data_IF_659061130428
#
_entry.id   IF_659061130428
#
_cell.length_a   1.000
_cell.length_b   1.000
_cell.length_c   1.000
_cell.angle_alpha   90.00
_cell.angle_beta   90.00
_cell.angle_gamma   90.00
#
_symmetry.space_group_name_H-M   'P 1'
#
loop_
_entity.id
_entity.type
_entity.pdbx_description
1 polymer ?
#
# COMPACT_ATOMS: atom_id res chain seq x y z
N UNK A 1 -18.89 1.63 10.38
CA UNK A 1 -18.24 1.32 8.71
C UNK A 1 -19.03 0.76 8.19
N UNK A 2 -20.23 0.13 8.07
CA UNK A 2 -21.37 -0.27 7.30
C UNK A 2 -22.20 1.26 7.13
N UNK A 3 -22.45 1.95 7.89
CA UNK A 3 -23.48 3.60 7.69
C UNK A 3 -22.34 4.25 6.37
N UNK A 4 -21.23 4.35 6.15
CA UNK A 4 -20.41 4.54 5.59
C UNK A 4 -20.31 4.15 4.26
N UNK A 5 -20.24 2.93 4.08
CA UNK A 5 -20.48 2.25 2.64
C UNK A 5 -21.71 2.40 2.28
N UNK A 6 -22.81 2.42 2.89
CA UNK A 6 -24.17 2.30 2.33
C UNK A 6 -24.36 4.49 2.22
N UNK A 7 -23.47 5.21 2.42
CA UNK A 7 -23.57 6.13 2.07
C UNK A 7 -23.38 6.64 0.82
N UNK A 8 -21.77 6.31 0.65
CA UNK A 8 -21.04 5.75 -0.68
C UNK A 8 -22.12 5.48 -1.57
N UNK A 9 -22.84 4.34 -1.40
CA UNK A 9 -23.32 3.30 -2.87
C UNK A 9 -24.54 4.22 -2.74
N UNK A 10 -25.16 5.62 -2.28
CA UNK A 10 -26.35 6.15 -2.65
C UNK A 10 -26.51 6.81 -3.89
N UNK A 11 -24.91 6.85 -4.47
CA UNK A 11 -24.78 7.73 -5.48
C UNK A 11 -23.74 8.51 -5.92
N UNK A 12 -23.54 8.74 -6.90
CA UNK A 12 -22.34 9.57 -7.68
C UNK A 12 -21.63 10.71 -6.34
N UNK A 13 -22.81 11.48 -6.41
CA UNK A 13 -22.58 12.58 -5.36
C UNK A 13 -21.95 12.83 -3.92
N UNK A 14 -22.99 11.32 -3.05
CA UNK A 14 -22.12 10.83 -1.69
C UNK A 14 -21.05 10.53 -2.17
N UNK A 15 -20.97 9.35 -3.06
CA UNK A 15 -18.98 8.85 -3.22
C UNK A 15 -18.21 9.99 -3.41
N UNK A 16 -18.33 10.99 -4.16
CA UNK A 16 -17.64 12.16 -4.33
C UNK A 16 -17.18 12.92 -3.19
N UNK A 17 -18.44 13.36 -2.69
CA UNK A 17 -18.16 13.92 -1.29
C UNK A 17 -17.20 13.61 -0.04
N UNK A 18 -17.61 12.02 -0.11
CA UNK A 18 -16.45 11.25 0.56
C UNK A 18 -15.27 11.06 0.31
N UNK A 19 -15.01 10.98 -1.29
CA UNK A 19 -13.24 10.89 -1.84
C UNK A 19 -12.88 12.50 -1.65
N UNK A 20 -13.80 13.58 -2.13
CA UNK A 20 -12.79 14.53 -1.86
C UNK A 20 -12.52 14.90 -0.47
N UNK A 21 -13.59 15.18 0.61
CA UNK A 21 -13.83 14.92 1.79
C UNK A 21 -12.40 14.60 2.82
N UNK A 22 -12.30 12.95 2.56
CA UNK A 22 -11.46 12.47 2.98
C UNK A 22 -9.78 12.56 2.15
N UNK A 23 -9.55 12.94 0.92
CA UNK A 23 -8.64 13.67 0.76
C UNK A 23 -8.29 14.91 0.96
N UNK A 24 -8.99 15.54 1.49
CA UNK A 24 -8.63 16.92 2.01
C UNK A 24 -8.68 16.91 3.39
N UNK A 25 -8.91 16.00 4.01
CA UNK A 25 -8.71 15.87 5.49
C UNK A 25 -7.72 15.29 5.59
N UNK A 26 -7.08 14.14 5.03
CA UNK A 26 -5.58 13.52 5.43
C UNK A 26 -4.71 14.56 4.80
N UNK A 27 -4.39 15.89 4.77
CA UNK A 27 -3.47 16.76 4.54
C UNK A 27 -3.41 16.80 6.45
N UNK A 28 -4.80 16.84 7.49
CA UNK A 28 -4.17 16.98 8.68
C UNK A 28 -4.21 15.18 9.21
N UNK A 29 -4.79 14.65 8.89
CA UNK A 29 -4.72 12.91 9.18
C UNK A 29 -4.13 12.19 8.14
N UNK A 30 -3.16 12.03 7.56
CA UNK A 30 -2.72 11.20 6.38
C UNK A 30 -3.15 9.83 6.47
N UNK A 31 -3.65 8.79 7.81
CA UNK A 31 -4.93 7.64 7.72
C UNK A 31 -6.58 7.91 6.85
N UNK A 32 -6.18 9.13 6.24
CA UNK A 32 -7.71 9.30 6.02
C UNK A 32 -7.83 9.10 4.38
N UNK A 33 -6.60 9.28 3.47
CA UNK A 33 -6.43 9.18 2.66
C UNK A 33 -6.56 7.51 2.14
N UNK A 34 -6.44 6.48 3.19
CA UNK A 34 -7.27 5.03 2.90
C UNK A 34 -8.59 5.03 2.67
N UNK A 35 -9.34 5.95 3.40
CA UNK A 35 -10.82 6.10 3.59
C UNK A 35 -11.13 6.42 1.96
N UNK A 36 -10.71 7.27 1.22
CA UNK A 36 -10.89 8.43 0.19
C UNK A 36 -10.45 7.32 -0.75
N UNK A 37 -9.16 6.49 -0.72
CA UNK A 37 -9.45 5.58 -2.16
C UNK A 37 -9.53 4.63 -1.93
N UNK A 38 -9.97 3.66 -0.16
CA UNK A 38 -11.57 2.66 -0.43
C UNK A 38 -12.32 2.95 -0.76
N UNK A 39 -13.19 4.47 -0.95
CA UNK A 39 -14.53 4.71 -1.46
C UNK A 39 -14.14 4.68 -3.15
N UNK A 40 -12.71 4.92 -3.43
CA UNK A 40 -13.10 4.80 -5.52
C UNK A 40 -13.28 2.88 -5.48
N UNK A 41 -12.22 2.35 -4.55
CA UNK A 41 -12.43 0.77 -4.81
C UNK A 41 -13.90 0.14 -4.38
N UNK A 42 -14.62 0.46 -3.61
CA UNK A 42 -15.84 0.25 -3.41
C UNK A 42 -16.71 0.22 -4.46
N UNK A 43 -16.78 2.01 -5.35
CA UNK A 43 -17.58 1.93 -6.59
C UNK A 43 -17.20 1.35 -7.73
N UNK A 44 -15.98 1.38 -8.13
CA UNK A 44 -15.58 0.50 -8.85
C UNK A 44 -15.69 -1.37 -9.14
N UNK A 45 -15.30 -1.68 -7.90
CA UNK A 45 -16.21 -3.21 -7.79
C UNK A 45 -16.70 -3.08 -7.78
N UNK A 46 -18.31 -2.16 -7.49
CA UNK A 46 -19.71 -2.43 -7.83
C UNK A 46 -20.51 -2.07 -8.67
N UNK A 47 -19.83 -0.78 -9.27
CA UNK A 47 -20.70 -0.33 -10.45
C UNK A 47 -19.69 -0.73 -11.75
N UNK A 48 -18.43 -0.44 -11.69
CA UNK A 48 -17.08 -1.05 -13.25
C UNK A 48 -17.10 0.01 -13.33
N UNK A 49 -15.80 -0.04 -14.22
CA UNK A 49 -15.45 1.06 -15.07
C UNK A 49 -15.93 2.92 -15.09
N UNK A 50 -17.14 3.12 -15.70
CA UNK A 50 -17.92 3.76 -16.42
C UNK A 50 -18.09 4.83 -14.89
N UNK A 51 -18.74 4.46 -13.71
CA UNK A 51 -19.11 4.82 -12.64
C UNK A 51 -17.80 5.05 -11.69
N UNK A 52 -17.06 4.31 -11.54
CA UNK A 52 -15.26 4.99 -11.24
C UNK A 52 -14.40 5.80 -11.32
N UNK A 53 -14.89 5.83 -13.53
CA UNK A 53 -14.43 7.04 -14.07
C UNK A 53 -14.77 8.16 -13.87
N UNK A 54 -16.01 8.34 -13.67
CA UNK A 54 -16.51 9.15 -13.09
C UNK A 54 -16.76 9.74 -11.83
N UNK A 55 -16.20 8.92 -11.28
CA UNK A 55 -16.06 9.24 -9.37
C UNK A 55 -15.20 9.71 -9.64
N UNK A 56 -13.70 9.27 -9.72
CA UNK A 56 -12.04 10.11 -9.99
C UNK A 56 -12.58 11.54 -11.01
N UNK A 57 -13.17 11.31 -11.55
CA UNK A 57 -13.37 12.68 -12.44
C UNK A 57 -13.74 14.15 -11.58
N UNK A 58 -15.04 13.67 -10.62
CA UNK A 58 -15.99 14.21 -9.95
C UNK A 58 -15.02 14.71 -8.79
N UNK A 59 -14.60 13.85 -8.33
CA UNK A 59 -13.42 14.15 -6.70
C UNK A 59 -12.13 14.56 -6.95
N UNK A 60 -11.53 14.55 -8.62
CA UNK A 60 -10.86 15.29 -8.77
C UNK A 60 -11.25 17.13 -8.63
N UNK A 61 -12.31 17.46 -9.74
CA UNK A 61 -12.49 18.84 -9.39
C UNK A 61 -12.99 19.67 -8.29
N UNK A 62 -13.66 18.51 -7.65
CA UNK A 62 -14.32 19.15 -6.29
C UNK A 62 -12.63 18.95 -5.22
N UNK A 63 -11.96 18.09 -5.03
CA UNK A 63 -10.62 18.21 -4.44
C UNK A 63 -9.64 20.09 -4.76
N UNK A 64 -9.89 19.60 -6.33
CA UNK A 64 -8.79 20.89 -7.10
C UNK A 64 -9.89 22.13 -6.65
N UNK A 65 -10.69 22.19 -6.25
CA UNK A 65 -11.79 23.81 -6.41
C UNK A 65 -11.17 24.18 -4.75
N UNK A 66 -11.33 23.01 -3.90
CA UNK A 66 -11.18 23.31 -2.21
C UNK A 66 -9.89 23.78 -2.13
N UNK A 67 -8.49 22.90 -3.18
CA UNK A 67 -7.65 22.51 -2.72
C UNK A 67 -6.71 23.96 -3.44
N UNK A 68 -7.59 24.63 -4.07
CA UNK A 68 -7.67 26.12 -4.56
C UNK A 68 -7.58 27.37 -3.89
N UNK A 69 -8.91 27.06 -3.21
CA UNK A 69 -9.47 28.10 -2.26
C UNK A 69 -8.80 28.27 -1.17
N UNK A 70 -8.08 26.72 -0.37
CA UNK A 70 -7.34 26.55 0.76
C UNK A 70 -5.96 26.57 1.07
N UNK A 71 -5.37 26.40 -0.47
CA UNK A 71 -3.57 26.47 -0.27
C UNK A 71 -2.73 27.24 -1.31
N UNK A 72 -4.41 27.79 -2.38
CA UNK A 72 -3.94 28.31 -3.76
C UNK A 72 -3.73 27.74 -4.77
N UNK A 73 -3.40 26.33 -5.07
CA UNK A 73 -2.76 25.56 -6.02
C UNK A 73 -3.77 24.12 -6.07
N UNK A 74 -3.72 23.77 -7.12
CA UNK A 74 -4.58 22.33 -7.33
C UNK A 74 -3.80 21.03 -7.48
N UNK A 75 -2.51 21.20 -6.94
CA UNK A 75 -1.47 20.32 -6.88
C UNK A 75 -1.94 19.02 -6.32
N UNK A 76 -2.60 19.50 -5.27
CA UNK A 76 -3.02 18.58 -3.99
C UNK A 76 -4.11 17.53 -4.69
N UNK A 77 -4.75 18.00 -5.53
CA UNK A 77 -5.58 16.91 -6.49
C UNK A 77 -5.22 16.35 -7.17
N UNK A 78 -4.04 16.84 -7.87
CA UNK A 78 -3.17 15.78 -8.97
C UNK A 78 -2.40 15.02 -8.57
N UNK A 79 -2.09 15.39 -7.02
CA UNK A 79 -1.41 14.14 -6.80
C UNK A 79 -1.85 12.82 -6.11
N UNK A 80 -2.93 13.38 -5.36
CA UNK A 80 -4.57 12.26 -5.34
C UNK A 80 -5.24 11.62 -6.32
N UNK A 81 -4.80 12.06 -7.30
CA UNK A 81 -5.55 11.41 -9.23
C UNK A 81 -4.57 10.56 -9.04
N UNK A 82 -3.58 11.05 -9.53
CA UNK A 82 -1.91 10.08 -9.62
C UNK A 82 -1.38 8.65 -9.07
N UNK A 83 -1.49 9.14 -7.28
CA UNK A 83 -0.75 8.79 -6.07
C UNK A 83 -1.72 7.45 -5.91
N UNK A 84 -3.34 7.91 -5.85
CA UNK A 84 -3.89 6.95 -4.70
C UNK A 84 -5.10 6.65 -5.77
N UNK A 85 -6.15 7.66 -6.37
CA UNK A 85 -7.21 7.64 -6.96
C UNK A 85 -7.25 6.01 -8.18
N UNK A 86 -6.26 6.80 -9.11
CA UNK A 86 -5.93 6.37 -10.43
C UNK A 86 -5.57 4.54 -9.73
N UNK A 87 -4.44 4.20 -9.26
CA UNK A 87 -3.70 3.07 -8.98
C UNK A 87 -5.07 2.43 -7.82
N UNK A 88 -5.97 2.40 -7.13
CA UNK A 88 -6.79 2.16 -6.57
C UNK A 88 -8.26 2.10 -7.27
N UNK A 89 -8.31 2.57 -8.50
CA UNK A 89 -9.21 2.75 -9.84
C UNK A 89 -9.02 0.82 -10.39
N UNK A 90 -7.46 1.17 -10.63
CA UNK A 90 -6.94 0.14 -12.02
C UNK A 90 -6.92 -1.16 -11.20
N UNK A 91 -6.45 -1.13 -9.63
CA UNK A 91 -5.83 -2.32 -9.09
C UNK A 91 -7.42 -2.92 -8.65
N UNK A 92 -8.80 -2.07 -8.42
CA UNK A 92 -10.11 -2.67 -8.02
C UNK A 92 -10.86 -3.24 -9.28
N UNK A 93 -10.72 -2.69 -10.79
CA UNK A 93 -10.71 -2.89 -11.97
C UNK A 93 -10.22 -4.33 -12.04
N UNK A 94 -8.61 -4.65 -12.05
CA UNK A 94 -8.29 -5.97 -11.99
C UNK A 94 -8.91 -6.88 -11.41
N UNK A 95 -9.13 -7.07 -10.21
CA UNK A 95 -9.97 -7.61 -9.15
C UNK A 95 -11.55 -7.82 -9.52
N UNK A 96 -12.29 -6.98 -9.68
CA UNK A 96 -13.58 -6.99 -10.48
C UNK A 96 -13.40 -8.13 -11.69
N UNK A 97 -12.91 -7.56 -12.57
CA UNK A 97 -12.78 -8.83 -13.93
C UNK A 97 -12.15 -10.18 -13.57
N UNK A 98 -11.19 -10.43 -12.79
CA UNK A 98 -10.93 -11.41 -12.74
C UNK A 98 -11.26 -11.99 -11.55
N UNK A 99 -11.98 -11.35 -10.50
CA UNK A 99 -12.26 -11.97 -9.16
C UNK A 99 -10.98 -12.99 -8.46
N UNK A 100 -9.70 -12.82 -8.50
CA UNK A 100 -8.75 -13.14 -8.20
C UNK A 100 -7.92 -11.90 -7.33
N UNK A 101 -7.85 -12.02 -6.08
CA UNK A 101 -6.92 -11.39 -5.14
C UNK A 101 -5.51 -11.39 -5.56
N UNK A 102 -4.98 -12.13 -5.80
CA UNK A 102 -3.49 -12.59 -6.13
C UNK A 102 -3.30 -11.77 -7.51
N UNK A 103 -4.04 -11.60 -8.56
CA UNK A 103 -3.81 -10.97 -9.58
C UNK A 103 -3.92 -9.31 -9.68
N UNK A 104 -4.78 -9.24 -8.78
CA UNK A 104 -5.16 -7.70 -8.13
C UNK A 104 -3.77 -6.94 -7.57
N UNK A 105 -2.85 -7.86 -6.16
CA UNK A 105 -2.24 -7.77 -5.82
C UNK A 105 -0.75 -7.35 -6.94
N UNK A 106 -0.78 -8.63 -7.52
CA UNK A 106 0.44 -8.30 -9.03
C UNK A 106 0.22 -7.34 -9.38
N UNK A 107 -0.65 -7.22 -10.01
CA UNK A 107 -1.21 -5.58 -10.77
C UNK A 107 -0.71 -4.53 -9.97
N UNK A 108 -0.99 -4.57 -8.18
CA UNK A 108 -0.52 -3.00 -7.51
C UNK A 108 0.98 -3.30 -7.29
N UNK A 109 1.60 -4.28 -7.62
CA UNK A 109 3.40 -4.63 -7.31
C UNK A 109 4.01 -3.67 -8.42
N UNK A 110 3.34 -4.28 -9.84
CA UNK A 110 3.39 -3.80 -10.95
C UNK A 110 3.44 -2.28 -11.30
N UNK A 111 2.59 -1.51 -10.39
CA UNK A 111 2.34 -0.35 -10.78
C UNK A 111 3.31 0.57 -9.69
N UNK A 112 3.47 -0.20 -8.47
CA UNK A 112 5.02 0.43 -7.46
C UNK A 112 6.24 0.38 -8.59
N UNK A 113 6.19 -1.14 -8.97
CA UNK A 113 7.82 -0.81 -9.92
C UNK A 113 7.64 0.31 -10.75
N UNK A 114 6.88 0.23 -11.59
CA UNK A 114 6.94 1.34 -12.60
C UNK A 114 6.77 2.72 -11.87
N UNK A 115 6.75 3.17 -10.72
CA UNK A 115 7.13 4.05 -10.28
C UNK A 115 8.24 4.50 -9.99
N UNK A 116 8.66 3.42 -9.15
CA UNK A 116 10.44 3.15 -9.09
C UNK A 116 11.03 3.74 -10.26
N UNK A 117 11.08 2.89 -11.08
CA UNK A 117 11.73 2.92 -12.61
C UNK A 117 11.10 4.37 -13.44
N UNK A 118 9.77 5.03 -12.61
CA UNK A 118 9.85 6.53 -13.37
C UNK A 118 10.46 7.02 -12.46
N UNK A 119 10.67 7.01 -11.50
CA UNK A 119 12.05 7.96 -10.58
C UNK A 119 13.05 8.10 -10.81
N UNK A 120 13.53 6.49 -11.24
CA UNK A 120 15.08 6.32 -11.73
C UNK A 120 15.69 6.64 -13.08
N UNK A 121 13.90 7.07 -14.19
CA UNK A 121 14.54 7.65 -15.47
C UNK A 121 14.14 9.21 -14.99
N UNK A 122 13.70 10.02 -14.54
CA UNK A 122 13.34 11.23 -14.42
C UNK A 122 14.45 11.96 -13.45
N UNK A 123 15.30 10.92 -12.85
CA UNK A 123 16.18 11.49 -11.64
C UNK A 123 17.83 11.06 -12.05
N UNK A 124 18.68 12.16 -12.64
CA UNK A 124 20.35 11.29 -12.78
C UNK A 124 20.57 10.51 -11.12
N UNK A 125 20.40 11.62 -9.74
CA UNK A 125 20.25 10.67 -9.17
C UNK A 125 19.34 10.77 -7.84
N UNK A 126 18.65 9.65 -7.61
CA UNK A 126 17.18 9.84 -6.82
C UNK A 126 17.79 9.75 -5.14
N UNK A 127 18.94 9.63 -4.62
CA UNK A 127 19.52 9.37 -3.38
C UNK A 127 19.53 10.92 -3.13
N UNK A 128 20.83 12.08 -4.08
CA UNK A 128 21.07 12.60 -3.84
C UNK A 128 19.84 13.92 -3.73
N UNK A 129 18.47 13.73 -3.96
CA UNK A 129 17.42 14.63 -3.78
C UNK A 129 16.92 14.36 -2.35
N UNK A 130 16.67 13.26 -1.96
CA UNK A 130 16.98 12.77 -1.06
C UNK A 130 17.75 13.53 0.41
N UNK A 131 18.53 13.25 0.03
CA UNK A 131 19.50 13.93 0.89
C UNK A 131 19.45 15.31 1.00
N UNK A 132 19.44 16.17 -0.24
CA UNK A 132 19.27 17.75 -0.37
C UNK A 132 17.34 17.87 0.74
N UNK A 133 16.56 17.51 0.71
CA UNK A 133 15.24 17.70 1.14
C UNK A 133 15.22 17.52 2.93
N UNK A 134 16.12 16.26 3.38
CA UNK A 134 16.44 15.61 4.41
C UNK A 134 17.26 17.12 5.35
N UNK A 135 18.57 17.04 4.63
CA UNK A 135 18.92 17.95 5.15
C UNK A 135 19.10 19.11 5.48
N UNK A 136 17.87 20.06 4.59
CA UNK A 136 17.04 21.12 5.05
C UNK A 136 16.04 21.10 6.63
N UNK A 137 15.98 20.04 6.48
CA UNK A 137 14.99 19.31 8.25
C UNK A 137 16.00 19.07 8.99
N UNK A 138 16.35 18.43 8.64
CA UNK A 138 17.68 18.35 10.00
C UNK A 138 18.62 19.96 10.44
N UNK A 139 18.70 20.72 9.23
CA UNK A 139 19.69 22.09 9.83
C UNK A 139 18.06 22.87 10.80
N UNK A 140 16.83 22.80 10.73
CA UNK A 140 15.88 23.45 10.93
C UNK A 140 16.07 22.72 12.67
N UNK A 141 15.77 21.68 12.60
CA UNK A 141 15.94 20.60 13.94
C UNK A 141 17.10 21.21 14.86
N UNK A 142 18.39 20.88 14.38
CA UNK A 142 19.64 21.58 15.04
C UNK A 142 19.37 23.24 15.26
N UNK A 143 19.00 24.08 14.66
CA UNK A 143 18.50 25.11 15.17
C UNK A 143 17.78 25.56 16.45
N UNK A 144 17.22 24.41 16.34
CA UNK A 144 15.56 24.59 17.48
C UNK A 144 16.48 23.71 19.16
N UNK A 145 17.87 23.14 18.88
CA UNK A 145 18.28 22.51 20.06
C UNK A 145 17.81 21.51 20.15
N UNK A 146 16.92 20.32 19.63
CA UNK A 146 16.20 19.20 20.11
C UNK A 146 16.89 18.08 19.60
N UNK A 147 18.42 17.79 19.16
CA UNK A 147 18.99 16.43 18.55
C UNK A 147 19.88 16.23 20.00
N UNK A 148 19.13 14.83 20.27
CA UNK A 148 20.36 14.29 20.98
C UNK A 148 21.35 13.58 20.46
N UNK A 149 21.07 13.76 19.09
CA UNK A 149 22.29 12.63 18.17
C UNK A 149 23.34 13.88 17.47
N UNK A 150 24.40 13.39 17.18
CA UNK A 150 25.37 14.29 16.42
C UNK A 150 25.17 14.60 14.85
N UNK A 151 25.01 15.68 14.53
CA UNK A 151 24.88 15.64 13.25
C UNK A 151 25.51 14.67 12.02
N UNK A 152 26.98 14.58 12.50
CA UNK A 152 27.54 13.81 11.56
C UNK A 152 26.79 12.29 11.48
N UNK A 153 26.57 11.92 12.95
CA UNK A 153 25.97 10.04 12.28
C UNK A 153 24.38 10.47 11.95
N UNK A 154 23.63 11.42 11.91
CA UNK A 154 22.44 11.76 11.03
C UNK A 154 23.11 11.80 9.83
N UNK A 155 23.64 12.54 9.23
CA UNK A 155 24.72 12.23 7.95
C UNK A 155 25.03 11.55 7.71
N UNK A 156 25.50 10.84 8.11
CA UNK A 156 25.99 9.40 7.92
C UNK A 156 25.01 8.25 7.60
N UNK A 157 24.06 8.27 8.84
CA UNK A 157 22.73 7.06 8.35
C UNK A 157 21.72 8.07 7.49
N UNK A 158 21.49 9.11 7.32
CA UNK A 158 20.60 9.79 5.94
C UNK A 158 21.72 9.45 4.22
N UNK A 159 23.14 9.70 4.80
CA UNK A 159 23.32 9.28 3.31
C UNK A 159 23.27 7.49 2.98
N UNK A 160 23.42 6.39 4.10
CA UNK A 160 23.05 5.30 3.74
C UNK A 160 21.77 4.81 3.30
N UNK A 161 20.49 5.68 3.92
CA UNK A 161 19.49 5.17 4.19
C UNK A 161 18.78 5.92 2.40
N UNK A 162 19.06 7.30 2.04
CA UNK A 162 19.03 7.80 0.54
C UNK A 162 19.04 7.00 -0.10
N UNK A 163 19.40 5.95 -0.91
CA UNK A 163 19.46 4.91 -1.89
C UNK A 163 18.59 4.06 -1.29
N UNK A 164 17.82 3.64 -0.30
CA UNK A 164 16.70 2.96 -0.65
C UNK A 164 15.28 3.50 0.36
N UNK A 165 14.95 5.24 0.00
CA UNK A 165 13.90 5.59 0.35
C UNK A 165 12.84 5.94 -0.68
N UNK A 166 13.78 5.84 -2.00
CA UNK A 166 12.60 5.71 -3.21
C UNK A 166 11.56 4.73 -3.11
N UNK A 167 12.24 3.36 -2.59
CA UNK A 167 11.40 2.55 -2.70
C UNK A 167 10.63 2.10 -0.97
N UNK A 168 11.07 2.66 -0.18
CA UNK A 168 10.60 2.86 0.78
C UNK A 168 8.85 3.74 1.04
N UNK A 169 9.24 4.61 -0.09
CA UNK A 169 8.36 5.83 0.20
C UNK A 169 7.39 4.97 -1.20
N UNK A 170 7.06 4.14 -2.44
CA UNK A 170 6.87 3.65 -2.80
C UNK A 170 5.78 2.18 -2.27
N UNK A 171 6.91 1.80 -1.29
CA UNK A 171 6.06 0.49 -0.76
C UNK A 171 4.95 1.03 0.50
N UNK A 172 5.52 2.11 0.52
CA UNK A 172 4.61 2.83 2.01
C UNK A 172 3.53 3.25 1.43
N UNK A 173 3.33 3.73 -0.06
CA UNK A 173 2.34 4.14 -0.55
C UNK A 173 1.21 2.75 -1.47
N UNK A 174 1.86 1.63 -1.78
CA UNK A 174 1.69 0.24 -2.18
C UNK A 174 0.92 0.02 -0.63
N UNK A 175 1.39 -0.10 0.15
CA UNK A 175 0.57 -0.41 1.36
C UNK A 175 -1.14 0.32 1.98
N UNK A 176 -0.75 1.17 1.54
CA UNK A 176 -1.89 2.59 1.61
C UNK A 176 -3.25 1.97 0.44
N UNK A 177 -2.81 2.15 -0.48
CA UNK A 177 -3.53 1.18 -1.50
C UNK A 177 -3.86 0.28 -1.44
N UNK A 178 -3.51 -1.01 -0.88
CA UNK A 178 -4.09 -2.15 -0.34
C UNK A 178 -4.43 -2.12 0.61
N UNK A 179 -4.58 -1.68 1.52
CA UNK A 179 -5.26 -0.90 2.89
C UNK A 179 -6.46 -0.68 2.36
N UNK A 180 -6.51 0.23 1.41
CA UNK A 180 -8.03 0.92 0.46
C UNK A 180 -8.61 -0.22 0.08
N UNK A 181 -7.61 -1.10 -0.47
CA UNK A 181 -8.53 -2.19 -1.87
C UNK A 181 -9.00 -3.19 -0.61
N UNK A 182 -9.05 -3.34 0.44
CA UNK A 182 -8.96 -4.67 1.18
C UNK A 182 -10.56 -3.65 2.14
N UNK A 183 -10.31 -2.34 2.32
CA UNK A 183 -11.20 -1.92 2.82
C UNK A 183 -12.50 -1.69 2.06
N UNK A 184 -12.18 -1.47 0.83
CA UNK A 184 -12.91 -1.07 0.24
C UNK A 184 -13.60 -2.71 -0.70
N UNK A 185 -12.83 -3.64 -0.47
CA UNK A 185 -13.95 -5.04 -0.53
C UNK A 185 -14.18 -5.35 0.16
N UNK A 186 -14.00 -5.03 1.57
CA UNK A 186 -14.43 -5.67 2.69
C UNK A 186 -16.20 -4.72 2.87
N UNK A 187 -15.63 -3.37 2.30
CA UNK A 187 -17.56 -2.86 2.53
C UNK A 187 -18.41 -3.03 1.60
N UNK A 188 -17.33 -3.70 0.31
CA UNK A 188 -18.68 -4.38 -1.06
C UNK A 188 -19.31 -6.10 -0.16
N UNK A 189 -18.26 -6.53 0.31
CA UNK A 189 -18.80 -7.86 1.53
C UNK A 189 -19.88 -7.34 2.37
N UNK A 190 -19.87 -6.40 3.42
CA UNK A 190 -20.84 -5.88 4.04
C UNK A 190 -21.91 -5.41 3.88
N UNK A 191 -22.06 -5.18 1.99
CA UNK A 191 -23.24 -4.63 1.53
C UNK A 191 -24.08 -6.02 0.84
N UNK A 192 -23.23 -6.56 0.21
CA UNK A 192 -23.70 -7.66 -0.97
C UNK A 192 -23.29 -8.47 -1.28
N UNK A 193 -21.86 -9.33 -0.47
CA UNK A 193 -21.71 -10.53 -0.43
C UNK A 193 -20.47 -10.73 0.66
N UNK A 194 -21.78 -11.30 1.76
CA UNK A 194 -21.10 -11.45 3.31
C UNK A 194 -20.39 -13.08 3.18
N UNK A 195 -18.87 -12.85 3.75
CA UNK A 195 -18.39 -13.89 3.64
C UNK A 195 -17.39 -13.89 2.23
N UNK A 196 -17.83 -13.21 1.10
CA UNK A 196 -17.16 -13.69 -0.01
C UNK A 196 -15.45 -13.05 0.27
N UNK A 197 -15.16 -11.78 0.98
CA UNK A 197 -13.89 -11.39 1.06
C UNK A 197 -12.87 -12.39 2.33
N UNK A 198 -13.63 -12.65 3.65
CA UNK A 198 -12.84 -14.04 4.02
C UNK A 198 -12.47 -14.97 3.50
N UNK A 199 -13.50 -15.73 2.30
CA UNK A 199 -13.31 -16.25 1.78
C UNK A 199 -11.75 -16.58 0.27
N UNK A 200 -11.98 -15.36 0.04
CA UNK A 200 -11.01 -14.72 -1.17
C UNK A 200 -9.43 -14.85 -0.31
N UNK A 201 -9.32 -14.13 0.93
CA UNK A 201 -8.32 -13.22 1.74
C UNK A 201 -7.64 -14.83 2.23
N UNK A 202 -8.99 -16.01 2.97
CA UNK A 202 -8.22 -17.08 3.20
C UNK A 202 -7.52 -18.13 2.13
N UNK A 203 -8.00 -17.90 1.04
CA UNK A 203 -7.69 -18.44 -0.35
C UNK A 203 -6.47 -17.93 -0.60
N UNK A 204 -5.85 -16.86 -0.83
CA UNK A 204 -5.48 -16.06 -1.27
C UNK A 204 -3.59 -16.31 -1.26
N UNK A 205 -3.51 -17.05 -1.98
CA UNK A 205 -1.67 -17.91 -2.20
C UNK A 205 -1.22 -17.22 -3.71
N UNK A 206 0.54 -17.01 -3.33
CA UNK A 206 0.98 -16.90 -4.23
C UNK A 206 1.92 -18.05 -5.21
N UNK A 207 2.11 -17.59 -6.22
CA UNK A 207 2.62 -19.14 -7.31
C UNK A 207 4.37 -18.96 -6.96
N UNK A 208 4.97 -19.96 -7.34
CA UNK A 208 6.20 -20.14 -7.55
C UNK A 208 7.00 -18.99 -8.32
N UNK A 209 6.44 -18.62 -9.46
CA UNK A 209 7.01 -17.48 -10.08
C UNK A 209 6.89 -16.40 -9.56
N UNK A 210 6.44 -15.91 -8.17
CA UNK A 210 6.40 -14.45 -7.85
C UNK A 210 8.33 -14.84 -6.70
N UNK A 211 7.90 -16.18 -6.26
CA UNK A 211 9.03 -16.11 -5.29
C UNK A 211 10.67 -15.90 -6.41
N UNK A 212 10.37 -16.71 -7.36
CA UNK A 212 11.45 -16.63 -8.38
C UNK A 212 11.83 -15.49 -8.43
N UNK A 213 10.96 -14.44 -9.47
CA UNK A 213 11.28 -13.27 -9.29
C UNK A 213 11.73 -11.85 -8.42
N UNK A 214 11.47 -12.80 -7.00
CA UNK A 214 12.25 -12.03 -5.37
C UNK A 214 13.03 -12.36 -5.86
N UNK A 215 13.43 -14.00 -5.88
CA UNK A 215 15.13 -14.29 -6.22
C UNK A 215 16.35 -13.74 -7.20
N UNK A 216 15.53 -14.14 -8.49
CA UNK A 216 16.09 -12.84 -9.52
C UNK A 216 16.70 -11.45 -9.12
N UNK A 217 15.58 -10.81 -8.54
CA UNK A 217 16.02 -9.17 -8.20
C UNK A 217 17.27 -9.17 -7.47
N UNK A 218 17.06 -10.27 -6.16
CA UNK A 218 17.91 -10.36 -5.24
C UNK A 218 19.43 -10.21 -6.10
N UNK A 219 19.61 -11.70 -6.57
CA UNK A 219 20.13 -11.83 -7.89
C UNK A 219 21.43 -11.08 -7.90
N UNK A 220 20.38 -10.39 -9.35
CA UNK A 220 21.02 -8.77 -9.66
C UNK A 220 21.30 -8.08 -8.81
N UNK A 221 20.77 -7.57 -8.09
CA UNK A 221 21.19 -6.45 -6.86
C UNK A 221 22.24 -6.75 -6.40
N UNK A 222 22.81 -8.00 -6.09
CA UNK A 222 24.61 -8.53 -5.63
C UNK A 222 25.18 -8.49 -6.89
N UNK A 223 24.53 -8.52 -8.17
CA UNK A 223 25.69 -8.95 -9.52
C UNK A 223 25.91 -7.64 -9.63
N UNK A 224 25.30 -6.22 -9.52
CA UNK A 224 25.59 -5.13 -10.15
C UNK A 224 25.86 -4.14 -9.21
N UNK A 225 26.09 -2.90 -9.78
CA UNK A 225 26.72 -1.71 -8.63
C UNK A 225 26.23 -0.57 -8.75
N UNK A 226 26.44 0.39 -8.27
CA UNK A 226 26.01 1.90 -8.12
C UNK A 226 24.86 2.12 -8.47
N UNK A 227 24.42 2.61 -9.05
CA UNK A 227 22.80 3.37 -9.50
C UNK A 227 22.16 1.94 -9.92
N UNK A 228 22.38 1.13 -10.46
CA UNK A 228 21.44 -0.33 -11.45
C UNK A 228 21.05 -1.07 -9.93
N UNK A 229 21.97 -1.15 -8.99
CA UNK A 229 22.25 -1.80 -7.80
C UNK A 229 21.19 -1.60 -6.94
N UNK A 230 21.49 0.18 -6.91
CA UNK A 230 19.85 0.61 -6.23
C UNK A 230 18.52 0.54 -6.71
N UNK A 231 18.31 0.72 -8.05
CA UNK A 231 17.40 0.16 -8.43
C UNK A 231 16.70 -0.98 -8.21
N UNK A 232 17.30 -2.01 -8.23
CA UNK A 232 16.67 -3.38 -8.07
C UNK A 232 16.20 -3.52 -7.08
N UNK A 233 17.40 -2.77 -5.82
CA UNK A 233 17.30 -3.28 -4.60
C UNK A 233 15.29 -1.96 -4.17
N UNK A 234 15.71 -0.96 -4.93
CA UNK A 234 14.13 -0.31 -4.53
C UNK A 234 13.39 -1.17 -5.51
N UNK A 235 13.12 -1.86 -6.39
CA UNK A 235 12.32 -2.42 -7.31
C UNK A 235 11.79 -4.21 -6.14
N UNK A 236 13.20 -4.59 -5.66
CA UNK A 236 12.66 -5.47 -4.82
C UNK A 236 11.94 -5.34 -3.50
N UNK A 237 11.87 -4.35 -2.73
CA UNK A 237 11.01 -3.66 -1.99
C UNK A 237 9.67 -4.02 -1.96
N UNK A 238 9.12 -3.98 -3.41
CA UNK A 238 7.91 -3.21 -3.92
C UNK A 238 7.52 -4.85 -4.34
N UNK A 239 8.18 -5.93 -4.28
CA UNK A 239 8.35 -7.84 -4.58
C UNK A 239 8.04 -8.13 -2.81
N UNK A 240 8.49 -7.50 -1.96
CA UNK A 240 8.23 -8.10 -0.31
C UNK A 240 6.88 -7.79 -0.15
N UNK A 241 5.84 -6.98 -0.34
CA UNK A 241 4.56 -6.78 -0.63
C UNK A 241 3.94 -8.01 -0.50
N UNK A 242 3.96 -8.59 -1.29
CA UNK A 242 3.46 -9.69 -1.94
C UNK A 242 3.60 -10.94 -0.53
N UNK A 243 4.79 -11.15 -0.11
CA UNK A 243 5.32 -12.44 0.85
C UNK A 243 4.53 -11.55 2.13
N UNK A 244 4.64 -10.55 2.38
CA UNK A 244 4.05 -9.72 3.69
C UNK A 244 2.77 -10.60 3.63
N UNK A 245 1.59 -9.95 2.83
CA UNK A 245 0.40 -10.36 2.89
C UNK A 245 0.04 -11.30 2.58
N UNK A 246 0.84 -12.51 1.76
CA UNK A 246 0.71 -13.82 1.96
C UNK A 246 0.87 -14.64 3.49
N UNK A 247 2.24 -14.22 3.98
CA UNK A 247 2.38 -14.30 5.21
C UNK A 247 1.77 -14.19 6.57
N UNK A 248 1.03 -12.53 6.53
CA UNK A 248 -0.67 -12.46 7.18
C UNK A 248 -1.30 -13.15 6.83
N UNK A 249 -1.75 -13.51 5.75
CA UNK A 249 -3.05 -14.60 5.22
C UNK A 249 -2.25 -15.40 6.17
N UNK A 250 -1.43 -16.31 6.16
CA UNK A 250 -1.06 -17.97 6.27
C UNK A 250 -1.19 -17.83 7.91
N UNK A 251 -0.72 -16.58 8.53
CA UNK A 251 -0.84 -16.14 10.09
C UNK A 251 -2.05 -16.00 10.61
N UNK A 252 -3.25 -15.53 9.74
CA UNK A 252 -4.56 -15.54 10.11
C UNK A 252 -5.16 -16.76 9.97
N UNK A 253 -5.24 -17.40 9.05
CA UNK A 253 -5.71 -18.60 8.95
C UNK A 253 -5.45 -19.74 10.11
N UNK A 254 -4.59 -19.81 10.11
CA UNK A 254 -3.83 -20.25 11.59
C UNK A 254 -4.19 -19.96 13.15
N UNK A 255 -4.35 -18.70 13.28
CA UNK A 255 -4.60 -18.11 14.15
C UNK A 255 -6.09 -18.53 14.90
N UNK A 256 -6.87 -18.20 13.28
CA UNK A 256 -8.27 -18.46 13.38
C UNK A 256 -9.07 -19.70 13.85
N UNK A 257 -8.50 -20.80 13.30
CA UNK A 257 -8.83 -21.95 13.90
C UNK A 257 -8.57 -22.54 15.55
N UNK A 258 -7.86 -21.55 16.18
CA UNK A 258 -7.76 -21.32 17.59
C UNK A 258 -8.64 -20.64 18.46
N UNK A 259 -8.72 -21.61 19.55
CA UNK A 259 -9.59 -21.11 20.95
C UNK A 259 -9.30 -19.56 21.03
N UNK A 260 -9.89 -18.19 21.13
CA UNK A 260 -9.64 -17.03 21.63
C UNK A 260 -8.66 -16.13 20.30
N UNK A 261 -9.47 -16.91 19.44
CA UNK A 261 -8.56 -16.42 17.97
C UNK A 261 -8.83 -15.05 18.03
N UNK A 262 -10.07 -14.36 18.11
CA UNK A 262 -10.65 -12.48 17.98
C UNK A 262 -9.33 -11.92 18.43
N UNK A 263 -8.93 -12.45 19.85
CA UNK A 263 -7.91 -11.63 20.70
C UNK A 263 -6.44 -11.48 20.35
N UNK A 264 -6.13 -12.85 20.04
CA UNK A 264 -4.85 -13.37 19.43
C UNK A 264 -4.60 -12.49 17.67
N UNK A 265 -5.81 -12.64 17.19
CA UNK A 265 -5.81 -11.48 15.81
C UNK A 265 -5.57 -10.55 15.63
N UNK A 266 -6.14 -9.73 17.18
CA UNK A 266 -6.63 -8.84 17.74
C UNK A 266 -4.86 -8.32 17.86
N UNK A 267 -4.22 -8.60 18.88
CA UNK A 267 -2.52 -8.90 19.36
C UNK A 267 -1.80 -8.51 18.28
N UNK A 268 -2.06 -9.58 17.06
CA UNK A 268 -1.04 -9.78 15.78
C UNK A 268 -1.16 -8.66 15.19
N UNK A 269 -2.29 -7.99 14.83
CA UNK A 269 -2.25 -7.07 14.10
C UNK A 269 -2.00 -5.78 14.93
N UNK A 270 -2.04 -5.68 15.84
CA UNK A 270 -1.42 -4.62 16.66
C UNK A 270 0.25 -4.88 16.50
N UNK A 271 0.54 -5.93 17.15
CA UNK A 271 1.93 -5.89 17.12
C UNK A 271 2.61 -5.81 15.75
N UNK A 272 1.97 -5.77 14.48
CA UNK A 272 2.91 -5.73 13.20
C UNK A 272 2.51 -4.26 12.96
N UNK A 273 1.37 -3.34 13.41
CA UNK A 273 1.59 -1.96 13.50
C UNK A 273 2.30 -1.37 13.80
N UNK A 274 2.66 -1.90 15.08
CA UNK A 274 3.52 -1.08 16.55
C UNK A 274 5.28 -1.19 16.12
N UNK A 275 5.40 -2.40 15.41
CA UNK A 275 6.57 -3.78 15.22
C UNK A 275 6.71 -3.76 14.16
N UNK A 276 7.66 -2.92 13.43
CA UNK A 276 7.66 -2.88 12.33
C UNK A 276 8.65 -4.20 11.64
N UNK A 277 9.82 -4.61 12.77
CA UNK A 277 10.89 -5.57 12.55
C UNK A 277 9.79 -7.07 12.97
N UNK A 278 8.45 -6.92 12.83
CA UNK A 278 7.81 -8.40 12.99
C UNK A 278 7.85 -8.47 11.65
N UNK A 279 7.27 -7.67 10.48
CA UNK A 279 6.79 -7.68 9.41
C UNK A 279 7.65 -8.67 8.39
N UNK A 280 9.45 -9.15 9.09
CA UNK A 280 10.95 -9.69 8.65
C UNK A 280 10.35 -11.25 8.53
N UNK A 281 9.82 -12.08 9.70
CA UNK A 281 9.57 -13.06 10.12
C UNK A 281 8.13 -13.15 9.13
N UNK A 282 7.27 -12.26 9.17
CA UNK A 282 6.04 -12.85 8.22
C UNK A 282 6.24 -13.08 7.10
N UNK A 283 7.09 -11.71 6.32
CA UNK A 283 7.52 -11.96 4.43
C UNK A 283 7.97 -13.25 4.67
N UNK A 284 9.24 -14.01 5.59
CA UNK A 284 9.74 -15.38 5.95
C UNK A 284 8.62 -16.36 5.90
N UNK A 285 7.06 -16.50 6.37
CA UNK A 285 6.57 -17.13 6.27
C UNK A 285 5.47 -16.96 5.22
N UNK A 286 5.68 -16.38 4.79
CA UNK A 286 5.01 -15.92 3.41
C UNK A 286 5.60 -16.73 1.96
N UNK A 287 7.22 -15.95 2.00
CA UNK A 287 8.00 -16.76 1.24
C UNK A 287 7.53 -18.37 0.73
N UNK A 288 7.91 -18.90 2.05
CA UNK A 288 8.15 -20.64 2.53
C UNK A 288 6.39 -20.83 2.43
N UNK A 289 5.80 -20.45 2.29
CA UNK A 289 4.01 -20.73 1.99
C UNK A 289 4.31 -21.50 0.71
N UNK A 290 5.35 -20.35 -0.27
CA UNK A 290 5.25 -21.30 -1.92
C UNK A 290 5.11 -22.12 -2.25
N UNK A 291 5.99 -22.87 -1.21
CA UNK A 291 6.49 -24.38 -1.57
C UNK A 291 5.89 -25.17 -0.41
N UNK A 292 5.83 -24.70 0.94
CA UNK A 292 5.63 -25.72 2.16
C UNK A 292 4.08 -25.82 2.57
N UNK A 293 2.93 -24.85 1.98
CA UNK A 293 1.75 -25.11 1.85
C UNK A 293 1.16 -25.36 3.92
N UNK A 294 1.62 -23.70 4.47
CA UNK A 294 1.62 -24.11 5.94
C UNK A 294 -0.08 -24.45 6.11
N UNK A 295 -0.69 -23.65 5.48
CA UNK A 295 -2.21 -23.69 5.84
C UNK A 295 -2.47 -25.36 5.41
N UNK A 296 -2.46 -25.96 4.96
CA UNK A 296 -3.21 -27.71 4.64
C UNK A 296 -1.77 -28.56 5.66
N UNK A 297 -0.63 -27.94 6.43
CA UNK A 297 0.11 -28.43 7.53
C UNK A 297 -0.76 -28.26 8.45
N UNK A 298 -1.19 -27.17 9.00
CA UNK A 298 -1.72 -26.82 10.46
C UNK A 298 -3.33 -27.17 10.57
N UNK A 299 -3.81 -27.20 9.27
CA UNK A 299 -5.56 -27.46 9.56
C UNK A 299 -5.96 -29.02 9.25
N UNK A 300 -4.71 -29.57 8.36
CA UNK A 300 -4.24 -31.39 8.56
C UNK A 300 -4.50 -31.96 9.71
N UNK A 301 -3.98 -31.30 11.08
CA UNK A 301 -3.58 -31.09 11.94
C UNK A 301 -4.71 -31.09 13.67
N UNK A 302 -5.63 -30.45 13.29
CA UNK A 302 -6.95 -30.37 14.00
C UNK A 302 -8.26 -30.61 13.58
#
# INVERSE_FOLDING_TARGET
MKAVASFIMQGGRQATIVVATMAILSLLMPPLVIISAAAVCLVTLREGFADGARLIIGATVATALIGYMLLGTPLVSMSYLCIMWLPAFFVSLVLRETGQLNKALECLVLLGMTAVIAVYLSLSNPAELWVAGIQDVIKSLSEQGDLAVSQDQLREGLEFWSHYITGMVVAGTLISLLMSLLLGRWWQGLLFNPDGFEEEFRNFRLLPRDALVFVVFIGLAFLFDGQLAELVWNLDMQVLLLFLIAGISVVHVIVKNRSGSRYLLFSFYIAVFFVPHLMFPIILIGLSDVWMNWRLRFLAKT
#
